data_IF_724194464688
#
_entry.id   IF_724194464688
#
_cell.length_a   1.000
_cell.length_b   1.000
_cell.length_c   1.000
_cell.angle_alpha   90.00
_cell.angle_beta   90.00
_cell.angle_gamma   90.00
#
_symmetry.space_group_name_H-M   'P 1'
#
loop_
_entity.id
_entity.type
_entity.pdbx_description
1 polymer ?
#
# COMPACT_ATOMS: atom_id res chain seq x y z
N UNK A 1 20.18 -26.41 6.57
CA UNK A 1 18.54 -26.79 7.43
C UNK A 1 18.22 -26.24 5.72
N UNK A 2 17.16 -26.86 5.55
CA UNK A 2 16.12 -26.07 4.48
C UNK A 2 15.37 -24.52 5.06
N UNK A 3 15.66 -23.92 4.46
CA UNK A 3 14.55 -22.75 5.21
C UNK A 3 13.27 -22.83 5.04
N UNK A 4 12.44 -22.71 6.18
CA UNK A 4 10.72 -23.27 6.20
C UNK A 4 11.02 -21.65 5.19
N UNK A 5 10.00 -22.08 4.25
CA UNK A 5 9.59 -20.89 3.30
C UNK A 5 8.37 -20.59 3.92
N UNK A 6 7.97 -19.35 4.97
CA UNK A 6 6.77 -18.96 5.10
C UNK A 6 5.63 -18.62 3.85
N UNK A 7 6.13 -18.07 3.09
CA UNK A 7 5.43 -17.38 1.75
C UNK A 7 5.94 -18.65 0.32
N UNK A 8 4.85 -19.10 0.01
CA UNK A 8 4.97 -19.50 -1.25
C UNK A 8 3.69 -18.68 -2.52
N UNK A 9 4.26 -18.17 -3.69
CA UNK A 9 3.59 -17.99 -4.56
C UNK A 9 2.98 -18.35 -5.34
N UNK A 10 3.00 -19.74 -5.35
CA UNK A 10 1.43 -20.36 -5.72
C UNK A 10 0.30 -20.68 -4.91
N UNK A 11 0.46 -20.52 -3.66
CA UNK A 11 -0.21 -20.18 -2.70
C UNK A 11 -1.04 -19.22 -2.31
N UNK A 12 0.14 -18.20 -1.80
CA UNK A 12 -0.51 -17.24 -1.62
C UNK A 12 -0.84 -15.89 -2.56
N UNK A 13 0.04 -15.89 -3.59
CA UNK A 13 0.20 -15.05 -4.90
C UNK A 13 1.24 -13.92 -4.72
N UNK A 14 1.49 -13.41 -5.35
CA UNK A 14 2.48 -12.04 -5.50
C UNK A 14 1.56 -11.18 -5.11
N UNK A 15 1.57 -9.83 -4.09
CA UNK A 15 1.07 -8.68 -4.92
C UNK A 15 1.98 -7.71 -5.08
N UNK A 16 1.22 -6.68 -5.55
CA UNK A 16 2.05 -4.96 -5.99
C UNK A 16 2.97 -5.10 -4.88
N UNK A 17 2.48 -4.51 -3.85
CA UNK A 17 3.56 -4.47 -2.56
C UNK A 17 4.85 -5.19 -2.26
N UNK A 18 4.93 -6.63 -2.47
CA UNK A 18 5.81 -7.80 -2.72
C UNK A 18 6.46 -7.54 -3.63
N UNK A 19 5.84 -7.45 -4.65
CA UNK A 19 6.85 -6.95 -6.36
C UNK A 19 7.87 -5.83 -6.54
N UNK A 20 7.33 -4.87 -5.71
CA UNK A 20 7.66 -3.51 -5.65
C UNK A 20 9.14 -3.79 -4.38
N UNK A 21 8.66 -4.03 -3.44
CA UNK A 21 9.69 -4.35 -2.30
C UNK A 21 10.83 -5.64 -2.66
N UNK A 22 10.83 -6.92 -3.58
CA UNK A 22 11.21 -7.32 -4.58
C UNK A 22 12.17 -6.75 -5.68
N UNK A 23 11.83 -5.53 -6.17
CA UNK A 23 12.35 -4.90 -6.99
C UNK A 23 13.49 -3.56 -6.68
N UNK A 24 13.09 -2.90 -5.66
CA UNK A 24 13.60 -2.40 -4.85
C UNK A 24 14.95 -2.93 -4.06
N UNK A 25 14.81 -4.12 -3.53
CA UNK A 25 16.02 -4.99 -2.50
C UNK A 25 15.15 -6.68 -2.82
N UNK A 26 15.66 -7.59 -3.34
CA UNK A 26 15.73 -8.75 -3.21
C UNK A 26 15.60 -9.58 -1.99
N UNK A 27 16.69 -8.42 -1.51
CA UNK A 27 17.25 -9.39 -0.14
C UNK A 27 15.83 -8.67 0.77
N UNK A 28 15.65 -7.33 0.83
CA UNK A 28 14.61 -7.25 1.60
C UNK A 28 13.52 -7.77 1.35
N UNK A 29 13.15 -8.43 0.11
CA UNK A 29 12.19 -9.17 -0.34
C UNK A 29 12.48 -11.07 0.65
N UNK A 30 13.11 -11.06 0.39
CA UNK A 30 13.56 -12.58 1.25
C UNK A 30 13.81 -12.67 2.68
N UNK A 31 13.98 -11.43 3.07
CA UNK A 31 14.21 -11.56 4.99
C UNK A 31 12.71 -11.25 5.47
N UNK A 32 11.55 -10.24 4.57
CA UNK A 32 10.44 -10.41 5.18
C UNK A 32 9.24 -11.60 4.34
N UNK A 33 9.60 -12.00 3.04
CA UNK A 33 8.86 -13.00 2.66
C UNK A 33 9.03 -14.73 3.03
N UNK A 34 10.32 -14.88 3.27
CA UNK A 34 10.64 -15.98 3.21
C UNK A 34 11.11 -16.30 4.63
N UNK A 35 12.00 -15.63 4.64
CA UNK A 35 12.40 -15.53 6.35
C UNK A 35 11.12 -15.11 7.44
N UNK A 36 10.24 -14.59 7.00
CA UNK A 36 9.37 -13.55 8.14
C UNK A 36 9.91 -12.96 9.35
N UNK A 37 10.93 -12.36 8.75
CA UNK A 37 11.41 -11.15 9.55
C UNK A 37 10.49 -9.53 9.29
N UNK A 38 10.82 -8.66 10.03
CA UNK A 38 9.55 -7.44 9.85
C UNK A 38 11.04 -6.64 10.69
N UNK A 39 10.97 -5.29 10.35
CA UNK A 39 11.76 -4.22 11.64
C UNK A 39 11.05 -4.47 12.40
N UNK A 40 11.62 -3.85 13.53
CA UNK A 40 10.81 -3.36 15.09
C UNK A 40 10.18 -2.06 14.68
N UNK A 41 8.85 -1.90 13.91
CA UNK A 41 8.33 -0.94 13.69
C UNK A 41 7.88 0.16 15.12
N UNK A 42 8.74 1.22 14.85
CA UNK A 42 7.38 2.58 15.67
C UNK A 42 6.36 3.30 14.90
N UNK A 43 5.49 3.10 15.70
CA UNK A 43 4.48 3.91 15.08
C UNK A 43 4.68 4.67 13.86
N UNK A 44 4.30 4.52 12.95
CA UNK A 44 3.94 5.50 12.08
C UNK A 44 2.36 5.91 11.54
N UNK A 45 2.62 7.56 11.63
CA UNK A 45 1.49 8.11 11.72
C UNK A 45 1.05 8.52 10.32
N UNK A 46 1.90 8.35 9.03
CA UNK A 46 1.09 8.62 7.92
C UNK A 46 0.21 7.35 7.94
N UNK A 47 1.30 6.09 7.85
CA UNK A 47 0.97 4.69 7.24
C UNK A 47 -0.59 4.58 8.20
N UNK A 48 -0.63 4.54 10.09
CA UNK A 48 -1.77 4.92 10.55
C UNK A 48 -2.62 5.48 10.34
N UNK A 49 -2.58 6.92 9.75
CA UNK A 49 -3.49 7.84 9.31
C UNK A 49 -4.23 7.23 7.67
N UNK A 50 -4.01 6.80 7.04
CA UNK A 50 -3.84 6.17 5.69
C UNK A 50 -4.92 4.88 5.76
N UNK A 51 -4.81 4.20 7.03
CA UNK A 51 -5.45 2.72 7.34
C UNK A 51 -6.77 2.99 8.20
N UNK A 52 -6.68 4.30 8.97
CA UNK A 52 -7.83 4.46 9.48
C UNK A 52 -8.88 5.17 8.84
N UNK A 53 -8.68 6.10 7.35
CA UNK A 53 -8.75 6.65 6.13
C UNK A 53 -9.39 5.44 5.37
N UNK A 54 -9.05 4.91 4.91
CA UNK A 54 -9.25 3.74 4.47
C UNK A 54 -10.28 2.56 4.99
N UNK A 55 -10.08 2.42 6.44
CA UNK A 55 -10.95 1.54 7.30
C UNK A 55 -12.42 2.45 7.45
N UNK A 56 -12.46 3.96 7.07
CA UNK A 56 -13.95 4.52 7.20
C UNK A 56 -14.66 4.30 5.91
N UNK A 57 -13.69 4.43 5.05
CA UNK A 57 -14.90 4.57 3.48
C UNK A 57 -15.16 2.94 3.40
N UNK A 58 -13.45 1.79 4.10
CA UNK A 58 -14.54 0.72 3.99
C UNK A 58 -15.68 0.19 4.28
N UNK A 59 -16.47 1.03 5.62
CA UNK A 59 -17.39 1.39 6.22
C UNK A 59 -18.18 1.65 5.48
N UNK A 60 -18.31 3.12 4.89
CA UNK A 60 -19.13 3.44 4.39
C UNK A 60 -19.83 2.77 2.87
N UNK A 61 -18.75 2.29 2.29
CA UNK A 61 -19.39 1.66 1.28
C UNK A 61 -19.74 0.28 1.44
N UNK A 62 -19.36 -0.26 2.57
CA UNK A 62 -20.33 -1.67 2.56
C UNK A 62 -21.31 -1.76 3.17
N UNK A 63 -22.10 -0.37 4.08
CA UNK A 63 -23.27 0.04 4.38
C UNK A 63 -23.77 1.12 4.25
N UNK A 64 -23.44 2.20 3.66
CA UNK A 64 -24.00 3.24 3.13
C UNK A 64 -24.41 3.98 4.54
N UNK A 65 -23.59 4.03 5.80
CA UNK A 65 -24.23 4.55 7.34
C UNK A 65 -22.81 5.39 7.75
N UNK A 66 -23.13 6.61 8.32
CA UNK A 66 -21.97 7.32 8.62
C UNK A 66 -21.55 6.44 10.11
N UNK A 67 -22.34 5.44 11.06
CA UNK A 67 -21.73 4.97 12.43
C UNK A 67 -20.96 3.71 11.54
N UNK A 68 -21.06 3.04 10.57
CA UNK A 68 -20.53 2.58 10.00
C UNK A 68 -18.93 2.95 9.58
N UNK A 69 -18.78 4.14 9.29
CA UNK A 69 -17.51 5.02 9.17
C UNK A 69 -16.52 4.79 10.89
N UNK A 70 -17.41 5.28 12.06
CA UNK A 70 -17.09 5.00 12.50
C UNK A 70 -16.80 3.50 13.73
N UNK A 71 -17.51 2.95 13.65
CA UNK A 71 -17.16 1.43 13.76
C UNK A 71 -16.03 0.65 13.07
N UNK A 72 -15.69 0.97 11.97
CA UNK A 72 -14.50 0.36 10.65
C UNK A 72 -13.26 0.97 11.66
N UNK A 73 -13.07 2.56 11.75
CA UNK A 73 -11.87 3.32 12.15
C UNK A 73 -11.71 2.88 13.52
N UNK A 74 -12.88 2.56 14.72
CA UNK A 74 -12.31 1.89 15.97
C UNK A 74 -11.93 0.91 16.29
N UNK A 75 -12.48 -0.09 15.02
CA UNK A 75 -11.51 -1.57 14.71
C UNK A 75 -9.86 -1.27 14.29
N UNK A 76 -9.78 -0.33 13.80
CA UNK A 76 -8.22 -0.25 12.96
C UNK A 76 -7.67 0.69 14.10
N UNK A 77 -8.29 1.72 15.01
CA UNK A 77 -7.25 2.01 16.40
C UNK A 77 -7.23 1.35 17.44
N UNK A 78 -7.76 0.14 17.22
CA UNK A 78 -8.07 -0.85 18.49
C UNK A 78 -6.45 -1.56 18.07
N UNK A 79 -6.35 -2.10 16.79
CA UNK A 79 -5.15 -2.95 16.37
C UNK A 79 -3.83 -1.83 16.45
N UNK A 80 -3.89 -0.53 16.55
CA UNK A 80 -3.07 0.58 16.44
C UNK A 80 -2.25 0.25 18.11
N UNK A 81 -3.40 0.76 19.16
CA UNK A 81 -3.30 0.88 20.31
C UNK A 81 -2.63 -0.75 21.03
N UNK A 82 -3.15 -1.53 20.29
CA UNK A 82 -2.59 -3.34 20.52
C UNK A 82 -1.52 -3.48 20.22
N UNK A 83 -0.48 -2.80 19.24
CA UNK A 83 0.57 -2.39 19.08
C UNK A 83 1.46 -1.64 19.52
N UNK A 84 1.19 -0.43 19.78
CA UNK A 84 1.88 0.63 19.72
C UNK A 84 1.71 1.42 21.28
N UNK A 85 2.68 2.20 21.26
CA UNK A 85 2.37 2.65 23.34
C UNK A 85 2.03 4.37 23.30
N UNK A 86 1.82 4.62 21.61
CA UNK A 86 2.17 5.84 21.51
C UNK A 86 0.27 6.32 21.61
N UNK A 87 -0.67 6.25 22.67
CA UNK A 87 -2.53 6.03 22.72
C UNK A 87 -2.82 7.47 22.24
N UNK A 88 -2.13 8.71 23.09
CA UNK A 88 -2.72 9.51 23.03
C UNK A 88 -2.59 10.72 21.18
N UNK A 89 -0.85 10.15 20.68
CA UNK A 89 -0.85 10.47 19.57
C UNK A 89 -2.50 9.62 18.36
N UNK A 90 -2.53 8.50 18.92
CA UNK A 90 -3.20 7.53 18.16
C UNK A 90 -4.19 7.86 18.00
N UNK A 91 -5.12 8.30 19.28
CA UNK A 91 -5.87 8.67 19.70
C UNK A 91 -6.57 10.15 18.54
N UNK A 92 -5.68 11.30 18.84
CA UNK A 92 -6.20 12.07 18.05
C UNK A 92 -5.83 12.33 16.41
N UNK A 93 -5.19 10.83 16.30
CA UNK A 93 -4.82 10.98 14.61
C UNK A 93 -6.30 10.29 13.86
N UNK A 94 -7.04 9.33 15.16
CA UNK A 94 -8.10 8.80 14.67
C UNK A 94 -9.14 9.34 14.74
N UNK A 95 -9.29 10.74 15.44
CA UNK A 95 -10.49 11.73 15.51
C UNK A 95 -10.39 12.15 14.38
N UNK A 96 -9.28 12.82 13.84
CA UNK A 96 -8.78 13.64 12.56
C UNK A 96 -9.42 12.49 11.30
N UNK A 97 -8.97 11.23 11.44
CA UNK A 97 -9.30 10.90 10.29
C UNK A 97 -10.91 10.12 10.31
N UNK A 98 -11.22 10.10 11.10
CA UNK A 98 -12.94 9.89 11.17
C UNK A 98 -14.08 11.09 10.75
N UNK A 99 -13.31 12.26 11.22
CA UNK A 99 -13.67 13.37 11.18
C UNK A 99 -13.88 13.79 9.13
N UNK A 100 -12.60 13.37 8.95
CA UNK A 100 -12.04 13.87 7.37
C UNK A 100 -12.76 12.59 6.58
N UNK A 101 -13.14 11.53 6.90
CA UNK A 101 -13.71 10.15 6.36
C UNK A 101 -15.20 10.56 6.01
N UNK A 102 -15.57 10.93 7.71
CA UNK A 102 -17.21 11.53 6.77
C UNK A 102 -17.38 12.70 5.96
N UNK A 103 -16.56 13.57 6.45
CA UNK A 103 -16.52 14.79 5.06
C UNK A 103 -16.62 14.41 3.51
N UNK A 104 -15.50 13.42 3.47
CA UNK A 104 -15.55 12.87 1.94
C UNK A 104 -15.92 11.45 1.91
N UNK A 105 -17.19 10.88 2.54
CA UNK A 105 -18.25 10.30 2.58
C UNK A 105 -19.46 10.86 2.23
N UNK A 106 -19.49 12.01 2.50
CA UNK A 106 -20.71 12.84 2.64
C UNK A 106 -20.01 13.57 1.38
N UNK A 107 -19.22 14.06 0.83
CA UNK A 107 -18.99 14.41 -0.22
C UNK A 107 -19.60 13.85 -1.77
N UNK A 108 -18.90 12.48 -1.63
CA UNK A 108 -19.21 11.60 -3.00
C UNK A 108 -20.11 10.65 -2.74
N UNK A 109 -20.77 11.05 -1.75
CA UNK A 109 -21.87 9.95 -1.57
C UNK A 109 -22.88 9.69 -2.92
N UNK A 110 -23.13 10.56 -3.67
CA UNK A 110 -23.51 10.33 -4.64
C UNK A 110 -23.16 9.71 -6.18
N UNK A 111 -21.85 9.97 -5.98
CA UNK A 111 -20.54 9.70 -6.98
C UNK A 111 -20.58 7.85 -6.72
N UNK A 112 -20.47 7.13 -4.90
CA UNK A 112 -20.48 6.19 -4.99
C UNK A 112 -21.78 5.69 -5.18
N UNK A 113 -22.92 6.44 -5.32
CA UNK A 113 -24.22 5.38 -6.11
C UNK A 113 -24.19 5.57 -7.37
N UNK A 114 -23.58 6.26 -7.79
CA UNK A 114 -24.12 6.73 -9.61
C UNK A 114 -23.34 5.58 -10.95
N UNK A 115 -21.95 5.14 -9.25
CA UNK A 115 -20.76 4.25 -10.09
C UNK A 115 -21.33 2.71 -9.59
N UNK A 116 -22.46 2.73 -8.71
CA UNK A 116 -22.38 1.33 -8.43
C UNK A 116 -21.29 0.65 -7.17
N UNK A 117 -20.61 1.61 -6.61
CA UNK A 117 -19.32 1.11 -6.20
C UNK A 117 -20.04 0.80 -4.27
N UNK A 118 -20.03 -0.56 -4.32
CA UNK A 118 -20.75 -1.11 -3.77
C UNK A 118 -19.71 -2.44 -3.02
N UNK A 119 -18.55 -2.95 -3.98
CA UNK A 119 -17.58 -3.76 -2.92
C UNK A 119 -16.47 -3.42 -2.31
N UNK A 120 -16.18 -3.45 -1.14
CA UNK A 120 -14.54 -2.91 -0.40
C UNK A 120 -13.93 -3.55 -0.22
N UNK A 121 -12.47 -3.63 -0.11
CA UNK A 121 -11.44 -4.25 0.41
C UNK A 121 -11.54 -5.76 -0.74
N UNK A 122 -12.21 -5.61 -1.94
CA UNK A 122 -12.09 -7.05 -3.36
C UNK A 122 -10.79 -7.56 -3.49
N UNK A 123 -10.59 -8.99 -2.53
CA UNK A 123 -9.79 -9.57 -2.91
C UNK A 123 -9.81 -10.59 -4.26
N UNK A 124 -8.60 -9.68 -4.66
CA UNK A 124 -8.16 -10.18 -6.25
C UNK A 124 -7.33 -11.38 -6.34
N UNK A 125 -7.30 -12.41 -6.86
CA UNK A 125 -6.07 -13.61 -7.04
C UNK A 125 -6.20 -14.40 -8.13
N UNK A 126 -5.38 -14.29 -9.34
CA UNK A 126 -5.63 -14.49 -10.76
C UNK A 126 -4.28 -15.38 -10.67
N UNK A 127 -4.64 -15.95 -11.90
CA UNK A 127 -2.95 -16.70 -12.35
C UNK A 127 -3.07 -16.57 -13.61
N UNK A 128 -1.57 -15.54 -13.83
CA UNK A 128 -1.36 -14.89 -14.92
C UNK A 128 -0.20 -15.73 -15.69
N UNK A 129 -0.75 -16.34 -17.08
CA UNK A 129 0.45 -16.99 -17.93
C UNK A 129 1.45 -15.74 -18.40
N UNK A 130 2.62 -15.91 -18.43
CA UNK A 130 3.70 -14.79 -19.02
C UNK A 130 4.03 -15.53 -20.29
N UNK A 131 4.58 -14.57 -20.87
CA UNK A 131 4.63 -14.76 -22.45
C UNK A 131 5.93 -15.34 -22.78
N UNK A 132 6.57 -16.47 -21.44
CA UNK A 132 7.49 -17.32 -21.39
C UNK A 132 6.65 -18.76 -21.52
N UNK A 133 5.29 -18.63 -20.91
CA UNK A 133 4.48 -19.43 -21.03
C UNK A 133 4.47 -19.77 -19.77
N UNK A 134 5.13 -19.49 -18.23
CA UNK A 134 5.26 -19.23 -17.13
C UNK A 134 4.28 -19.25 -15.84
N UNK A 135 3.45 -19.52 -15.20
CA UNK A 135 2.34 -18.86 -14.65
C UNK A 135 3.18 -18.34 -13.28
N UNK A 136 2.13 -17.33 -12.79
CA UNK A 136 2.76 -16.90 -11.79
C UNK A 136 1.26 -16.46 -10.83
N UNK A 137 0.81 -16.49 -9.81
CA UNK A 137 -0.27 -15.83 -8.94
C UNK A 137 -0.32 -14.98 -8.87
N UNK A 138 -1.04 -14.03 -9.01
CA UNK A 138 -0.88 -12.91 -8.22
C UNK A 138 -2.16 -12.59 -7.42
N UNK A 139 -1.80 -11.69 -6.40
CA UNK A 139 -3.24 -11.17 -5.68
C UNK A 139 -2.95 -9.39 -4.91
N UNK A 140 -3.87 -9.17 -5.14
CA UNK A 140 -4.37 -7.90 -4.64
C UNK A 140 -6.05 -7.45 -4.14
N UNK A 141 -6.13 -6.46 -3.28
CA UNK A 141 -6.98 -5.48 -2.65
C UNK A 141 -7.66 -4.21 -3.24
N UNK A 142 -8.67 -4.28 -3.94
CA UNK A 142 -9.12 -3.43 -4.26
C UNK A 142 -9.76 -2.91 -3.39
N UNK A 143 -9.17 -1.20 -3.05
CA UNK A 143 -10.29 -0.44 -2.48
C UNK A 143 -11.98 -0.58 -2.10
N UNK A 144 -12.10 -0.31 -3.40
CA UNK A 144 -13.82 -0.84 -3.51
C UNK A 144 -13.69 -1.06 -4.96
N UNK A 145 -15.08 -1.67 -5.78
CA UNK A 145 -15.20 -1.82 -7.20
C UNK A 145 -16.33 -1.25 -7.04
N UNK A 146 -17.28 -1.19 -8.53
CA UNK A 146 -18.80 -0.85 -8.77
C UNK A 146 -18.56 -1.18 -10.19
N UNK A 147 -19.57 -1.05 -10.87
CA UNK A 147 -20.37 -1.39 -12.08
C UNK A 147 -19.37 -1.16 -13.13
N UNK A 148 -18.44 -2.22 -13.20
CA UNK A 148 -16.98 -2.17 -14.87
C UNK A 148 -16.48 -0.38 -13.86
N UNK A 149 -16.26 -0.40 -12.31
CA UNK A 149 -15.12 0.73 -12.10
C UNK A 149 -14.16 -0.25 -10.96
N UNK A 150 -13.20 -0.02 -10.98
CA UNK A 150 -12.16 0.43 -10.17
C UNK A 150 -12.27 1.54 -9.32
N UNK A 151 -12.26 1.46 -7.62
CA UNK A 151 -11.99 2.85 -7.09
C UNK A 151 -10.65 1.86 -6.01
N UNK A 152 -10.25 3.62 -6.02
CA UNK A 152 -9.02 3.56 -5.36
C UNK A 152 -8.46 4.47 -4.65
N UNK A 153 -8.36 4.84 -3.46
CA UNK A 153 -8.74 5.45 -2.15
C UNK A 153 -6.75 5.85 -2.15
N UNK A 154 -6.37 7.02 -1.94
CA UNK A 154 -4.82 7.44 -0.96
C UNK A 154 -4.85 8.75 -0.54
N UNK A 155 -4.04 8.50 0.51
CA UNK A 155 -3.67 9.51 1.64
C UNK A 155 -2.78 10.11 1.33
N UNK A 156 -2.30 11.16 0.99
CA UNK A 156 -0.98 11.63 0.50
C UNK A 156 -0.47 13.02 1.30
N UNK A 157 0.32 13.58 0.98
CA UNK A 157 0.72 15.41 1.91
C UNK A 157 0.49 15.80 0.62
N UNK A 158 0.83 15.73 -0.59
CA UNK A 158 1.04 16.51 -1.52
C UNK A 158 0.65 15.65 -2.91
N UNK A 159 -0.51 16.35 -3.48
CA UNK A 159 -1.11 15.83 -4.67
C UNK A 159 -1.78 17.03 -5.74
N UNK A 160 -1.31 17.16 -6.83
CA UNK A 160 -2.13 17.49 -8.07
C UNK A 160 -2.54 16.81 -8.82
N UNK A 161 -3.99 17.34 -8.89
CA UNK A 161 -4.80 16.11 -10.51
C UNK A 161 -3.98 15.63 -11.62
N UNK A 162 -3.23 17.42 -12.15
CA UNK A 162 -2.47 16.92 -13.08
C UNK A 162 -1.71 15.71 -12.57
N UNK A 163 -0.63 16.01 -11.86
CA UNK A 163 0.33 14.95 -11.53
C UNK A 163 -0.44 13.43 -11.68
N UNK A 164 -1.37 13.03 -10.75
CA UNK A 164 -1.88 11.57 -11.76
C UNK A 164 -2.36 11.66 -12.99
N UNK A 165 -2.91 12.55 -13.19
CA UNK A 165 -3.76 12.05 -14.77
C UNK A 165 -2.18 12.11 -15.70
N UNK A 166 -0.77 12.86 -15.68
CA UNK A 166 0.28 12.04 -15.97
C UNK A 166 1.12 11.08 -15.74
N UNK A 167 1.36 10.55 -14.48
CA UNK A 167 1.79 9.59 -14.23
C UNK A 167 1.02 8.32 -14.02
N UNK A 168 -0.36 7.92 -13.85
CA UNK A 168 -1.00 7.45 -13.69
C UNK A 168 -0.71 5.65 -14.55
N UNK A 169 -0.86 6.51 -15.59
CA UNK A 169 -0.88 4.90 -16.77
C UNK A 169 0.80 4.37 -16.57
N UNK A 170 1.60 4.96 -15.83
CA UNK A 170 2.93 4.27 -15.78
C UNK A 170 2.92 3.54 -14.48
N UNK A 171 1.85 4.04 -13.54
CA UNK A 171 1.78 3.47 -12.16
C UNK A 171 1.95 1.94 -11.92
N UNK A 172 2.66 1.13 -11.45
CA UNK A 172 2.82 -0.07 -10.94
C UNK A 172 1.29 -0.72 -10.39
N UNK A 173 0.71 -0.11 -9.29
CA UNK A 173 -0.49 -0.79 -8.48
C UNK A 173 -1.67 -0.27 -9.52
N UNK A 174 -1.59 0.63 -10.42
CA UNK A 174 -2.94 0.84 -11.53
C UNK A 174 -2.79 -0.37 -12.08
N UNK A 175 -1.44 -0.72 -13.15
CA UNK A 175 -1.52 -1.57 -14.06
C UNK A 175 -1.24 -3.02 -13.68
N UNK A 176 -1.36 -3.02 -12.14
CA UNK A 176 -1.23 -4.13 -11.51
C UNK A 176 -2.80 -4.59 -11.49
N UNK A 177 -3.61 -3.95 -11.11
CA UNK A 177 -4.97 -3.59 -10.67
C UNK A 177 -5.98 -4.25 -12.09
N UNK A 178 -5.16 -3.58 -13.47
CA UNK A 178 -5.92 -3.46 -14.10
C UNK A 178 -5.39 -5.16 -14.92
N UNK A 179 -4.73 -5.53 -14.71
CA UNK A 179 -3.85 -6.91 -15.03
C UNK A 179 -5.31 -7.83 -14.28
N UNK A 180 -5.24 -8.00 -12.67
CA UNK A 180 -6.29 -8.75 -11.66
C UNK A 180 -7.56 -8.67 -12.61
N UNK A 181 -7.88 -7.36 -12.90
CA UNK A 181 -9.31 -7.21 -13.73
C UNK A 181 -9.55 -7.93 -14.76
N UNK A 182 -8.46 -7.58 -15.63
CA UNK A 182 -9.07 -8.07 -16.87
C UNK A 182 -8.73 -9.35 -16.79
N UNK A 183 -7.49 -10.40 -16.58
CA UNK A 183 -7.33 -11.74 -16.51
C UNK A 183 -8.69 -12.26 -16.16
N UNK A 184 -9.59 -11.39 -14.59
CA UNK A 184 -10.84 -12.19 -14.66
C UNK A 184 -12.12 -12.12 -15.51
N UNK A 185 -12.17 -10.82 -15.63
CA UNK A 185 -13.31 -10.43 -16.68
C UNK A 185 -13.60 -10.38 -18.08
N UNK A 186 -11.86 -10.63 -18.49
CA UNK A 186 -11.95 -10.77 -19.84
C UNK A 186 -11.78 -9.11 -20.80
N UNK A 187 -11.94 -8.33 -19.86
CA UNK A 187 -11.98 -7.09 -20.15
C UNK A 187 -11.52 -5.94 -19.47
N UNK A 188 -11.11 -4.80 -19.82
CA UNK A 188 -10.61 -3.65 -18.79
C UNK A 188 -12.08 -2.96 -18.26
N UNK A 189 -11.55 -2.43 -17.17
CA UNK A 189 -12.71 -1.83 -16.31
C UNK A 189 -13.42 -0.70 -17.75
N UNK A 190 -14.27 -0.08 -17.46
CA UNK A 190 -14.92 1.15 -18.20
C UNK A 190 -13.92 2.61 -17.83
N UNK A 191 -13.77 2.46 -16.30
CA UNK A 191 -13.11 3.23 -15.68
C UNK A 191 -12.15 3.25 -14.42
N UNK A 192 -10.98 3.44 -13.94
CA UNK A 192 -10.62 3.91 -12.60
C UNK A 192 -10.70 4.98 -11.57
N UNK A 193 -11.41 5.03 -10.53
CA UNK A 193 -11.82 5.97 -10.11
C UNK A 193 -10.88 6.55 -9.09
N UNK A 194 -9.94 6.79 -9.27
CA UNK A 194 -9.28 7.33 -8.29
C UNK A 194 -9.21 8.40 -7.34
N UNK A 195 -9.23 8.62 -5.96
CA UNK A 195 -9.56 9.60 -4.93
C UNK A 195 -8.82 10.00 -3.91
N UNK A 196 -8.17 11.03 -3.71
CA UNK A 196 -7.38 11.55 -3.05
C UNK A 196 -7.81 11.99 -1.73
N UNK A 197 -7.31 11.90 -0.41
CA UNK A 197 -7.13 13.05 0.64
C UNK A 197 -6.14 13.38 1.15
N UNK A 198 -6.44 14.59 1.34
CA UNK A 198 -4.99 15.26 1.46
C UNK A 198 -4.87 15.21 3.14
N UNK A 199 -3.93 14.29 3.34
CA UNK A 199 -3.75 14.46 5.36
C UNK A 199 -3.36 16.53 5.51
N UNK A 200 -3.53 16.01 6.61
CA UNK A 200 -3.85 17.81 7.54
C UNK A 200 -2.52 17.68 7.68
N UNK A 201 -1.40 17.30 7.53
CA UNK A 201 0.41 17.54 7.81
C UNK A 201 1.21 17.06 6.60
N UNK A 202 2.13 18.00 7.23
CA UNK A 202 3.39 17.35 6.37
C UNK A 202 3.84 18.53 5.20
N UNK A 203 4.66 18.33 4.27
CA UNK A 203 5.41 19.20 3.56
C UNK A 203 4.76 19.93 2.43
N UNK A 204 4.26 20.63 2.42
CA UNK A 204 3.42 21.50 1.61
C UNK A 204 1.87 22.01 2.22
N UNK A 205 1.63 21.46 3.27
CA UNK A 205 0.63 21.50 4.10
C UNK A 205 0.50 23.01 4.10
N UNK A 206 -0.75 23.30 4.14
CA UNK A 206 -1.01 25.14 3.75
C UNK A 206 -2.57 25.27 4.92
N UNK A 207 -3.05 24.52 5.54
CA UNK A 207 -4.07 24.76 6.31
C UNK A 207 -3.38 25.29 8.06
N UNK A 208 -4.15 25.15 8.66
CA UNK A 208 -3.98 25.93 10.16
C UNK A 208 -3.06 24.93 10.89
N UNK A 209 -2.35 25.62 11.45
CA UNK A 209 -0.77 25.18 12.15
C UNK A 209 -1.34 25.10 13.72
N UNK A 210 -0.95 24.10 15.05
CA UNK A 210 -1.07 24.31 15.95
C UNK A 210 -0.34 25.56 16.71
N UNK A 211 -1.23 26.24 17.14
CA UNK A 211 -0.63 27.67 17.80
C UNK A 211 -0.22 26.97 19.81
N UNK A 212 0.85 27.86 19.59
CA UNK A 212 1.80 27.45 21.06
C UNK A 212 0.65 27.19 22.34
N UNK A 213 0.18 28.22 22.28
CA UNK A 213 -1.17 28.49 23.33
C UNK A 213 -2.59 27.64 23.24
N UNK A 214 -2.88 27.06 22.30
CA UNK A 214 -3.81 26.02 21.78
C UNK A 214 -3.80 24.42 22.61
N UNK A 215 -4.43 24.11 22.54
CA UNK A 215 -4.86 22.66 23.31
C UNK A 215 -4.91 21.73 21.97
N UNK A 216 -4.62 20.58 21.83
CA UNK A 216 -4.95 19.28 21.32
C UNK A 216 -6.39 19.45 20.59
N UNK A 217 -7.27 19.51 21.70
CA UNK A 217 -8.40 19.39 21.47
C UNK A 217 -8.87 20.55 20.20
N UNK A 218 -8.67 21.85 21.18
CA UNK A 218 -9.32 23.06 19.96
C UNK A 218 -8.36 23.29 18.84
N UNK A 219 -7.07 22.70 18.58
CA UNK A 219 -6.40 22.73 17.24
C UNK A 219 -7.35 22.02 16.45
N UNK A 220 -7.54 20.52 17.01
CA UNK A 220 -8.48 19.74 16.07
C UNK A 220 -9.78 20.02 15.17
N UNK A 221 -10.41 20.68 16.57
CA UNK A 221 -11.67 21.31 16.17
C UNK A 221 -11.57 22.15 14.83
N UNK A 222 -10.70 23.13 15.24
CA UNK A 222 -10.24 24.05 14.31
C UNK A 222 -9.70 23.36 13.32
N UNK A 223 -8.95 22.53 13.04
CA UNK A 223 -8.85 21.52 12.08
C UNK A 223 -9.64 21.36 10.96
N UNK A 224 -10.82 20.85 12.00
CA UNK A 224 -12.19 20.06 11.17
C UNK A 224 -12.56 20.71 10.48
N UNK A 225 -12.84 22.13 11.19
CA UNK A 225 -13.76 23.13 10.76
C UNK A 225 -13.37 23.44 9.30
N UNK A 226 -12.11 23.43 9.69
CA UNK A 226 -11.24 24.57 7.84
C UNK A 226 -11.28 23.26 7.16
N UNK A 227 -11.17 21.50 6.95
CA UNK A 227 -11.07 21.13 6.21
C UNK A 227 -12.99 21.30 5.30
N UNK A 228 -13.42 20.92 6.26
CA UNK A 228 -15.26 21.17 5.71
C UNK A 228 -14.92 22.61 4.80
N UNK A 229 -14.39 23.60 5.74
CA UNK A 229 -14.45 24.90 4.74
C UNK A 229 -14.11 25.10 3.07
N UNK A 230 -12.67 23.96 3.42
CA UNK A 230 -12.00 24.01 2.26
C UNK A 230 -11.94 22.56 1.38
N UNK A 231 -13.06 22.37 1.54
CA UNK A 231 -13.27 20.42 1.07
C UNK A 231 -12.15 20.06 -0.46
N UNK A 232 -12.50 20.91 -1.65
CA UNK A 232 -11.34 21.10 -2.57
C UNK A 232 -9.98 21.11 -2.70
N UNK A 233 -9.00 21.93 -1.37
CA UNK A 233 -8.14 21.91 -0.87
C UNK A 233 -7.60 20.24 -0.52
N UNK A 234 -8.37 20.07 0.14
CA UNK A 234 -8.49 18.14 0.95
C UNK A 234 -8.69 16.86 -0.12
N UNK A 235 -9.45 17.27 -0.93
CA UNK A 235 -10.17 15.93 -1.81
C UNK A 235 -9.96 16.05 -3.37
N UNK A 236 -9.02 15.08 -3.50
CA UNK A 236 -9.05 15.40 -5.60
C UNK A 236 -9.19 13.91 -6.22
N UNK A 237 -9.99 14.02 -6.89
CA UNK A 237 -10.66 13.15 -8.06
C UNK A 237 -9.92 13.13 -9.03
N UNK A 238 -9.59 11.66 -9.83
CA UNK A 238 -9.16 11.61 -11.17
C UNK A 238 -10.39 10.48 -11.71
N UNK A 239 -10.72 10.71 -13.02
CA UNK A 239 -11.42 9.67 -13.41
C UNK A 239 -10.52 9.08 -14.75
N UNK A 240 -9.97 8.01 -14.31
CA UNK A 240 -9.06 7.21 -15.31
C UNK A 240 -10.04 6.43 -16.45
N UNK A 241 -9.40 6.66 -17.86
CA UNK A 241 -10.44 5.72 -18.77
C UNK A 241 -9.28 4.90 -19.20
N UNK A 242 -8.64 3.19 -18.94
CA UNK A 242 -8.08 2.42 -19.24
C UNK A 242 -7.90 2.62 -20.85
N UNK A 243 -6.97 2.40 -21.29
CA UNK A 243 -6.76 2.10 -22.68
C UNK A 243 -5.72 1.31 -22.98
N UNK A 244 -6.55 -0.04 -23.89
CA UNK A 244 -6.11 -1.22 -23.70
C UNK A 244 -4.47 -1.13 -24.00
N UNK A 245 -4.07 -0.59 -25.58
CA UNK A 245 -2.89 -0.36 -26.17
C UNK A 245 -1.67 0.25 -24.87
N UNK A 246 -2.35 0.91 -23.99
CA UNK A 246 -1.15 1.78 -23.25
C UNK A 246 -0.51 0.51 -21.80
N UNK A 247 -1.97 -0.25 -21.70
CA UNK A 247 -2.03 -0.87 -21.17
C UNK A 247 -1.32 -2.53 -21.12
N UNK A 248 -1.46 -2.97 -22.36
CA UNK A 248 -0.58 -4.01 -23.13
C UNK A 248 1.17 -3.73 -23.15
N UNK A 249 1.19 -2.32 -23.41
CA UNK A 249 2.71 -1.63 -23.57
C UNK A 249 3.38 -1.85 -22.23
N UNK A 250 2.58 -1.34 -21.43
CA UNK A 250 3.06 -1.07 -19.84
C UNK A 250 3.34 -2.84 -19.51
N UNK A 251 2.40 -3.50 -19.66
CA UNK A 251 2.57 -5.15 -19.33
C UNK A 251 3.76 -5.58 -19.95
N UNK A 252 3.67 -5.72 -21.38
CA UNK A 252 4.99 -5.93 -22.28
C UNK A 252 6.29 -5.88 -21.91
N UNK A 253 6.88 -4.38 -21.42
CA UNK A 253 7.87 -3.31 -21.32
C UNK A 253 7.95 -3.37 -20.12
N UNK A 254 7.25 -3.04 -19.02
CA UNK A 254 8.07 -3.50 -16.96
C UNK A 254 6.98 -4.47 -16.81
N UNK A 255 5.82 -4.76 -16.71
CA UNK A 255 5.59 -6.01 -16.10
C UNK A 255 6.19 -7.28 -16.02
N UNK A 256 5.78 -7.78 -16.87
CA UNK A 256 5.91 -9.08 -17.63
C UNK A 256 7.24 -9.14 -17.19
N UNK A 257 8.29 -8.40 -18.09
CA UNK A 257 9.90 -8.32 -17.23
C UNK A 257 9.97 -8.53 -15.66
N UNK A 258 9.52 -7.89 -15.30
CA UNK A 258 9.62 -8.24 -13.91
C UNK A 258 9.11 -9.22 -12.80
N UNK A 259 8.02 -9.80 -13.85
CA UNK A 259 7.25 -11.22 -12.75
C UNK A 259 8.46 -11.98 -13.19
N UNK A 260 9.09 -12.34 -14.65
CA UNK A 260 10.07 -13.07 -15.26
C UNK A 260 11.30 -13.36 -14.08
N UNK A 261 11.80 -11.97 -14.10
CA UNK A 261 13.30 -11.79 -13.23
C UNK A 261 12.80 -11.85 -11.78
N UNK A 262 11.65 -12.05 -11.49
CA UNK A 262 11.31 -12.80 -9.69
C UNK A 262 10.86 -14.15 -9.62
N UNK A 263 10.62 -14.84 -11.00
CA UNK A 263 10.55 -16.08 -10.78
C UNK A 263 11.92 -16.63 -11.19
N UNK A 264 12.50 -16.12 -12.29
CA UNK A 264 14.37 -16.59 -11.83
C UNK A 264 14.35 -16.44 -10.69
N UNK A 265 14.98 -15.39 -10.00
CA UNK A 265 15.01 -15.53 -8.67
C UNK A 265 14.35 -16.45 -7.57
N UNK A 266 13.28 -16.65 -7.92
CA UNK A 266 12.57 -17.70 -6.88
C UNK A 266 13.01 -19.02 -7.38
N UNK A 267 13.08 -19.17 -8.53
CA UNK A 267 13.76 -20.58 -9.08
C UNK A 267 15.05 -20.78 -8.54
N UNK A 268 16.18 -19.78 -8.69
CA UNK A 268 17.16 -20.13 -8.30
C UNK A 268 17.00 -19.99 -6.92
N UNK A 269 16.18 -19.33 -5.93
CA UNK A 269 16.25 -19.69 -4.56
C UNK A 269 15.74 -20.66 -4.01
N UNK A 270 14.84 -21.73 -4.91
CA UNK A 270 14.75 -22.30 -4.09
C UNK A 270 15.31 -23.86 -4.32
N UNK A 271 16.25 -23.56 -5.38
CA UNK A 271 16.80 -24.40 -6.30
C UNK A 271 17.86 -24.83 -5.40
N UNK A 272 18.77 -23.50 -4.63
CA UNK A 272 20.19 -23.41 -4.17
C UNK A 272 19.84 -22.74 -2.65
N UNK A 273 18.98 -23.17 -1.75
CA UNK A 273 18.33 -21.77 -0.77
C UNK A 273 19.22 -21.62 -0.09
N UNK A 274 20.59 -22.67 0.21
CA UNK A 274 22.25 -22.13 0.94
C UNK A 274 22.67 -21.03 0.54
N UNK A 275 23.24 -20.80 -1.05
CA UNK A 275 23.93 -20.07 -1.42
C UNK A 275 23.16 -18.85 -1.48
N UNK A 276 22.41 -18.19 -1.29
CA UNK A 276 21.85 -16.84 -1.37
C UNK A 276 22.60 -15.99 -0.60
N UNK A 277 23.12 -16.21 0.63
CA UNK A 277 23.94 -15.04 1.62
C UNK A 277 25.65 -14.97 1.04
N UNK A 278 25.84 -15.82 0.05
CA UNK A 278 27.53 -15.67 -0.56
C UNK A 278 27.24 -15.51 -2.19
N UNK A 279 26.13 -15.41 -3.03
CA UNK A 279 26.11 -15.41 -4.11
C UNK A 279 26.14 -14.21 -4.74
N UNK A 280 27.08 -13.88 -5.27
CA UNK A 280 27.77 -12.12 -5.59
C UNK A 280 26.96 -11.86 -7.80
N UNK A 281 26.04 -13.19 -7.95
CA UNK A 281 25.54 -12.65 -9.02
C UNK A 281 23.94 -11.89 -9.32
N UNK A 282 23.44 -12.02 -7.88
CA UNK A 282 22.43 -10.96 -7.89
C UNK A 282 22.87 -9.85 -7.06
N UNK A 283 22.29 -8.63 -7.75
CA UNK A 283 22.52 -7.15 -7.01
C UNK A 283 21.93 -7.71 -5.96
N UNK A 284 22.13 -7.73 -4.69
CA UNK A 284 21.40 -7.56 -3.45
C UNK A 284 20.98 -6.64 -2.75
N UNK A 285 21.58 -5.24 -3.70
CA UNK A 285 21.34 -3.74 -3.08
C UNK A 285 21.30 -2.73 -4.19
N UNK A 286 20.14 -2.35 -4.42
CA UNK A 286 20.25 -1.18 -5.63
C UNK A 286 20.76 0.12 -4.76
N UNK A 287 21.74 0.01 -4.92
CA UNK A 287 22.66 1.47 -4.38
C UNK A 287 21.93 2.45 -3.96
N UNK A 288 21.10 2.94 -5.16
CA UNK A 288 20.79 4.06 -5.13
C UNK A 288 19.14 4.04 -4.09
N UNK A 289 18.86 2.95 -3.29
CA UNK A 289 17.58 2.95 -2.63
C UNK A 289 17.96 2.45 -1.11
N UNK A 290 19.29 2.81 -0.75
CA UNK A 290 19.41 2.52 0.77
C UNK A 290 18.67 3.53 1.91
N UNK A 291 17.74 4.15 1.04
CA UNK A 291 16.71 5.67 2.16
C UNK A 291 15.34 4.42 1.60
N UNK A 292 14.19 4.39 1.90
CA UNK A 292 12.87 4.85 1.06
C UNK A 292 13.40 5.79 0.37
N UNK A 293 11.84 6.23 -0.43
CA UNK A 293 12.02 7.54 -1.04
C UNK A 293 11.44 8.51 -0.36
N UNK A 294 11.17 8.89 0.74
CA UNK A 294 11.30 9.57 1.78
C UNK A 294 12.62 9.51 3.04
N UNK A 295 13.67 9.11 2.62
CA UNK A 295 15.04 9.24 3.26
C UNK A 295 14.93 8.88 4.53
N UNK A 296 13.74 7.87 4.90
CA UNK A 296 13.66 7.13 6.15
C UNK A 296 14.85 5.94 6.43
N UNK A 297 15.16 5.51 7.19
CA UNK A 297 15.87 4.30 7.74
C UNK A 297 15.16 3.09 7.16
N UNK A 298 15.71 2.23 6.76
CA UNK A 298 15.38 0.62 6.09
C UNK A 298 16.06 0.15 6.71
N UNK A 299 15.73 -0.97 7.64
CA UNK A 299 16.57 -1.70 8.52
C UNK A 299 17.08 -3.16 7.61
N UNK A 300 16.21 -2.85 6.40
CA UNK A 300 16.52 -4.26 5.45
C UNK A 300 17.80 -3.70 4.84
N UNK A 301 18.03 -2.64 4.59
CA UNK A 301 19.53 -2.02 3.71
C UNK A 301 20.63 -1.51 4.46
N UNK A 302 20.38 -1.72 5.40
CA UNK A 302 21.78 -0.70 6.32
C UNK A 302 22.35 -2.15 7.01
N UNK A 303 23.74 -2.09 6.68
CA UNK A 303 25.00 -3.26 7.08
C UNK A 303 24.23 -3.97 6.16
N UNK A 304 24.19 -4.71 4.81
CA UNK A 304 23.59 -5.80 4.39
C UNK A 304 24.61 -6.95 4.61
N UNK A 305 25.79 -6.52 4.49
CA UNK A 305 26.40 -7.30 4.75
C UNK A 305 27.24 -8.07 6.19
N UNK A 306 26.94 -6.83 7.45
CA UNK A 306 27.66 -7.23 8.37
C UNK A 306 25.87 -7.66 9.68
N UNK A 307 24.88 -7.22 8.90
CA UNK A 307 23.39 -7.70 9.22
C UNK A 307 23.03 -9.22 8.95
N UNK A 308 23.02 -9.62 7.77
CA UNK A 308 23.46 -10.91 6.89
C UNK A 308 24.52 -12.01 7.63
N UNK A 309 25.63 -11.40 7.79
CA UNK A 309 27.33 -12.15 8.67
C UNK A 309 26.34 -12.45 9.97
N UNK A 310 25.68 -11.28 10.62
CA UNK A 310 24.98 -11.51 12.03
C UNK A 310 24.10 -12.37 12.21
N UNK A 311 23.13 -12.62 11.08
CA UNK A 311 22.19 -13.34 11.21
C UNK A 311 22.97 -14.64 10.91
N UNK A 312 23.53 -15.08 9.86
CA UNK A 312 23.62 -16.29 9.53
C UNK A 312 24.54 -16.65 10.72
N UNK A 313 25.26 -16.09 11.36
CA UNK A 313 26.04 -16.89 12.26
C UNK A 313 25.06 -17.02 14.17
N UNK A 314 24.85 -15.95 13.80
CA UNK A 314 23.58 -16.32 15.35
C UNK A 314 22.27 -16.90 15.12
N UNK A 315 21.62 -16.30 14.10
CA UNK A 315 20.56 -16.66 13.75
C UNK A 315 19.53 -15.46 14.63
N UNK A 316 20.25 -14.06 15.06
CA UNK A 316 19.67 -12.99 15.80
C UNK A 316 18.92 -12.14 14.71
N UNK A 317 18.28 -10.87 14.67
CA UNK A 317 17.83 -10.42 13.72
C UNK A 317 18.66 -8.96 14.31
N UNK A 318 19.33 -8.06 13.81
CA UNK A 318 19.98 -6.52 14.05
C UNK A 318 18.55 -5.92 13.74
N UNK A 319 17.48 -5.31 14.49
CA UNK A 319 16.37 -4.08 14.35
C UNK A 319 14.88 -5.38 13.59
N UNK A 320 15.40 -6.72 13.68
CA UNK A 320 14.25 -7.18 13.18
C UNK A 320 13.62 -7.84 14.12
N UNK A 321 12.19 -8.53 13.71
CA UNK A 321 11.48 -9.48 14.36
C UNK A 321 11.31 -10.27 13.73
N UNK A 322 10.61 -11.57 13.97
CA UNK A 322 9.72 -12.65 13.22
C UNK A 322 9.00 -11.82 13.38
N UNK A 323 7.58 -12.21 11.80
CA UNK A 323 6.71 -11.80 11.78
C UNK A 323 5.46 -13.02 12.46
N UNK A 324 4.74 -12.50 13.52
CA UNK A 324 3.28 -13.85 13.40
C UNK A 324 2.39 -13.98 11.75
N UNK A 325 3.07 -15.19 12.29
CA UNK A 325 1.65 -15.76 11.06
C UNK A 325 0.73 -15.20 10.94
N UNK A 326 0.10 -14.77 9.65
CA UNK A 326 -1.17 -14.57 9.42
C UNK A 326 -2.06 -15.58 8.79
#
# INVERSE_FOLDING_TARGET
MAIKTIWNPALKGLSVSALNLFWINPVAFELKYFQGLEPVEAWNKNLSYGSLMGAGIEGWIKQRDTNAIEQFIDRQYLKDIAKFNEYDEIAWWTELATAQAKIFCARYSKDFDKYLVTRAETKRKETITLPSGRQIVLNGYLDGEGKNLIFEHKCRDDWSTERIANEIDMDLQYNFYLLLHYTKEGKLPNHVWYQHSRRPSGFGYRGPKKKETETKASYLKRLINYIQENEDDHFYQFMGIPNMDRFQRFLSISLYPKLEQFLDWYDFLTGKPQLIYHDKDFNRVNSLHVMTPYGLYNPYLEGTDENFRHYALTGSTLGLKKRTPQ
#
